data_IF_916150052250
#
_entry.id   IF_916150052250
#
_cell.length_a   1.000
_cell.length_b   1.000
_cell.length_c   1.000
_cell.angle_alpha   90.00
_cell.angle_beta   90.00
_cell.angle_gamma   90.00
#
_symmetry.space_group_name_H-M   'P 1'
#
loop_
_entity.id
_entity.type
_entity.pdbx_description
1 polymer ?
#
# COMPACT_ATOMS: atom_id res chain seq x y z
N UNK A 1 27.10 9.06 11.08
CA UNK A 1 25.72 8.58 11.82
C UNK A 1 25.16 9.70 10.46
N UNK A 2 24.03 9.10 9.88
CA UNK A 2 23.53 9.90 8.61
C UNK A 2 22.15 10.35 8.89
N UNK A 3 22.30 11.68 8.62
CA UNK A 3 21.47 12.56 9.21
C UNK A 3 20.30 12.90 8.05
N UNK A 4 18.63 11.73 8.81
CA UNK A 4 17.79 11.80 8.31
C UNK A 4 16.99 13.35 8.07
N UNK A 5 16.83 13.63 6.49
CA UNK A 5 16.06 14.82 6.03
C UNK A 5 14.28 14.48 6.39
N UNK A 6 13.44 15.39 6.25
CA UNK A 6 12.27 15.46 6.77
C UNK A 6 11.32 16.81 5.75
N UNK A 7 11.48 16.72 4.91
CA UNK A 7 10.39 17.04 3.76
C UNK A 7 8.78 16.89 3.39
N UNK A 8 8.39 18.00 2.94
CA UNK A 8 6.98 17.70 2.62
C UNK A 8 7.62 17.26 0.70
N UNK A 9 6.54 16.15 0.17
CA UNK A 9 6.35 15.82 -1.21
C UNK A 9 6.49 16.70 -2.24
N UNK A 10 7.37 16.89 -3.13
CA UNK A 10 7.35 17.10 -4.32
C UNK A 10 6.33 17.13 -4.66
N UNK A 11 5.67 18.04 -5.94
CA UNK A 11 4.50 18.09 -7.04
C UNK A 11 4.81 16.94 -7.97
N UNK A 12 6.23 16.62 -7.98
CA UNK A 12 6.09 15.43 -8.79
C UNK A 12 6.52 14.05 -8.29
N UNK A 13 6.67 14.31 -6.57
CA UNK A 13 6.33 13.06 -5.92
C UNK A 13 5.12 12.68 -5.93
N UNK A 14 3.85 13.67 -5.22
CA UNK A 14 2.79 13.64 -5.23
C UNK A 14 2.47 13.00 -6.70
N UNK A 15 2.99 13.16 -7.80
CA UNK A 15 2.26 13.13 -8.90
C UNK A 15 2.93 11.25 -9.23
N UNK A 16 3.59 10.90 -8.54
CA UNK A 16 4.11 9.65 -9.20
C UNK A 16 2.61 8.57 -7.55
N UNK A 17 2.63 8.98 -6.76
CA UNK A 17 1.77 8.99 -5.59
C UNK A 17 0.18 8.75 -6.00
N UNK A 18 -0.02 9.73 -6.87
CA UNK A 18 -1.85 9.95 -7.66
C UNK A 18 -1.67 9.16 -8.49
N UNK A 19 -0.54 8.53 -9.40
CA UNK A 19 -0.88 7.77 -10.52
C UNK A 19 -0.63 6.33 -9.87
N UNK A 20 0.02 5.70 -8.81
CA UNK A 20 -0.12 4.68 -8.20
C UNK A 20 -1.43 4.25 -7.53
N UNK A 21 -2.18 5.36 -7.02
CA UNK A 21 -4.08 5.73 -6.29
C UNK A 21 -4.49 5.41 -7.35
N UNK A 22 -4.64 5.86 -8.93
CA UNK A 22 -5.29 5.84 -9.69
C UNK A 22 -5.42 4.37 -10.66
N UNK A 23 -4.81 3.13 -10.28
CA UNK A 23 -4.78 2.10 -10.40
C UNK A 23 -5.78 1.30 -9.84
N UNK A 24 -6.19 1.92 -8.91
CA UNK A 24 -7.37 1.32 -8.12
C UNK A 24 -8.55 2.14 -7.68
N UNK A 25 -8.41 3.73 -7.92
CA UNK A 25 -9.30 4.60 -7.36
C UNK A 25 -9.30 6.05 -6.89
N UNK A 26 -9.39 6.27 -6.25
CA UNK A 26 -9.44 8.09 -6.01
C UNK A 26 -8.91 8.19 -4.98
N UNK A 27 -7.08 8.79 -4.88
CA UNK A 27 -6.42 9.03 -3.53
C UNK A 27 -7.48 10.22 -2.84
N UNK A 28 -7.67 10.36 -1.38
CA UNK A 28 -8.67 10.82 -0.67
C UNK A 28 -7.39 11.37 0.29
N UNK A 29 -6.19 11.57 0.59
CA UNK A 29 -5.67 12.38 1.03
C UNK A 29 -4.01 13.60 0.23
N UNK A 30 -4.15 14.24 0.78
CA UNK A 30 -3.49 15.33 -0.27
C UNK A 30 -1.92 15.76 0.89
N UNK A 31 -2.01 15.05 2.19
CA UNK A 31 -1.20 15.95 2.75
C UNK A 31 0.12 14.19 2.94
N UNK A 32 1.49 14.51 2.35
CA UNK A 32 2.36 13.58 2.72
C UNK A 32 3.59 14.10 2.71
N UNK A 33 4.33 13.37 3.75
CA UNK A 33 6.07 13.92 4.26
C UNK A 33 6.94 12.46 3.69
N UNK A 34 8.12 13.33 3.49
CA UNK A 34 9.17 12.21 3.04
C UNK A 34 10.02 12.53 4.09
N UNK A 35 10.74 11.21 4.44
CA UNK A 35 12.19 11.23 5.15
C UNK A 35 12.77 10.41 4.45
N UNK A 36 13.82 11.35 3.94
CA UNK A 36 15.04 10.71 2.59
C UNK A 36 16.17 10.12 3.90
N UNK A 37 16.80 8.96 3.44
CA UNK A 37 17.67 8.03 3.74
C UNK A 37 18.07 7.04 2.72
N UNK A 38 17.87 6.17 2.80
CA UNK A 38 18.48 5.14 1.81
C UNK A 38 17.75 5.31 0.38
N UNK A 39 16.32 5.16 0.75
CA UNK A 39 14.99 5.46 0.00
C UNK A 39 14.37 7.12 0.34
N UNK A 40 13.44 7.01 -0.30
CA UNK A 40 12.69 8.03 0.32
C UNK A 40 11.32 7.34 0.69
N UNK A 41 11.26 7.39 1.85
CA UNK A 41 10.01 6.73 2.82
C UNK A 41 8.78 7.72 2.48
N UNK A 42 7.46 7.16 2.35
CA UNK A 42 6.57 8.59 2.55
C UNK A 42 5.27 8.27 3.40
N UNK A 43 5.28 9.56 4.23
CA UNK A 43 4.50 9.29 5.33
C UNK A 43 2.88 10.40 4.62
N UNK A 44 2.08 9.61 4.96
CA UNK A 44 0.58 10.23 4.79
C UNK A 44 0.40 11.03 5.99
N UNK A 45 0.27 12.35 6.56
CA UNK A 45 -0.45 13.18 8.04
C UNK A 45 -0.84 13.99 7.65
N UNK A 46 -1.42 14.73 8.75
CA UNK A 46 -2.03 15.61 8.26
C UNK A 46 -1.43 16.81 8.50
N UNK A 47 -2.01 18.47 8.38
CA UNK A 47 -0.75 19.58 7.87
C UNK A 47 -0.54 19.79 9.45
N UNK A 48 -1.19 19.36 10.45
CA UNK A 48 -1.45 19.50 11.65
C UNK A 48 -0.09 19.55 12.71
N UNK A 49 -0.08 17.99 12.46
CA UNK A 49 1.23 17.26 13.13
C UNK A 49 2.30 17.75 12.26
N UNK A 50 2.48 17.53 10.68
CA UNK A 50 3.34 17.80 10.38
C UNK A 50 4.26 19.43 10.89
N UNK A 51 3.38 20.25 11.25
CA UNK A 51 3.53 21.89 11.49
C UNK A 51 4.22 21.65 13.20
N UNK A 52 3.57 20.52 14.04
CA UNK A 52 4.40 20.38 15.10
C UNK A 52 6.17 19.91 14.83
N UNK A 53 5.87 18.69 13.80
CA UNK A 53 7.05 18.08 13.63
C UNK A 53 8.31 18.98 13.32
N UNK A 54 7.73 20.30 12.03
CA UNK A 54 8.49 21.28 11.92
C UNK A 54 9.51 22.13 13.47
N UNK A 55 8.83 22.05 14.04
CA UNK A 55 9.06 22.84 15.25
C UNK A 55 9.68 22.26 16.08
N UNK A 56 9.83 20.83 16.16
CA UNK A 56 10.48 19.87 17.23
C UNK A 56 12.34 20.20 17.07
N UNK A 57 13.26 20.10 17.77
CA UNK A 57 14.08 20.42 18.03
C UNK A 57 15.16 19.04 17.19
N UNK A 58 14.27 17.62 17.65
CA UNK A 58 14.80 16.63 17.01
C UNK A 58 13.54 16.00 16.94
N UNK A 59 14.10 15.54 15.77
CA UNK A 59 13.22 14.77 14.89
C UNK A 59 12.82 13.42 14.94
N UNK A 60 11.50 13.33 15.15
CA UNK A 60 11.05 12.17 15.44
C UNK A 60 11.51 11.04 14.27
N UNK A 61 11.74 9.46 14.31
CA UNK A 61 12.28 8.41 13.29
C UNK A 61 10.73 7.93 12.16
N UNK A 62 9.83 8.57 13.02
CA UNK A 62 8.26 8.11 12.00
C UNK A 62 7.38 8.95 12.42
N UNK A 63 6.33 9.64 11.31
CA UNK A 63 5.59 10.35 11.60
C UNK A 63 4.22 10.10 10.53
N UNK A 64 3.35 10.45 11.54
CA UNK A 64 1.58 9.92 10.51
C UNK A 64 2.09 8.47 10.10
N UNK A 65 1.02 7.95 9.54
CA UNK A 65 1.01 6.60 8.41
C UNK A 65 2.27 6.60 7.34
N UNK A 66 3.17 5.30 7.40
CA UNK A 66 3.90 5.11 6.45
C UNK A 66 2.90 3.93 5.37
N UNK A 67 3.09 5.00 4.05
CA UNK A 67 2.28 4.59 3.57
C UNK A 67 3.22 3.51 1.65
N UNK A 68 4.43 4.04 2.41
CA UNK A 68 5.51 3.40 0.90
C UNK A 68 6.42 4.44 0.92
N UNK A 69 7.05 3.77 -0.39
CA UNK A 69 8.77 3.98 -0.81
C UNK A 69 8.82 4.50 -1.96
N UNK A 70 9.45 5.96 -2.37
CA UNK A 70 9.57 5.95 -3.23
C UNK A 70 11.20 5.58 -4.01
N UNK A 71 11.57 4.90 -4.90
CA UNK A 71 12.55 4.39 -5.26
C UNK A 71 12.84 4.40 -6.96
N UNK A 72 14.21 4.63 -7.46
CA UNK A 72 14.10 4.26 -8.48
C UNK A 72 14.45 2.65 -9.25
N UNK A 73 13.20 2.33 -10.02
CA UNK A 73 13.77 0.54 -10.70
C UNK A 73 14.87 0.28 -11.31
N UNK A 74 14.58 -0.80 -11.80
CA UNK A 74 15.66 -1.40 -12.59
C UNK A 74 16.00 -0.73 -14.15
N UNK A 75 15.33 -0.18 -14.53
CA UNK A 75 15.08 1.03 -15.57
C UNK A 75 15.19 2.04 -15.62
N UNK A 76 16.46 2.90 -14.58
CA UNK A 76 16.13 3.76 -13.69
C UNK A 76 15.06 5.00 -13.90
N UNK A 77 14.08 4.13 -13.92
CA UNK A 77 12.81 5.25 -13.69
C UNK A 77 11.99 5.18 -11.96
N UNK A 78 11.66 6.47 -11.56
CA UNK A 78 11.29 6.86 -10.19
C UNK A 78 9.68 6.29 -10.44
N UNK A 79 9.49 5.48 -9.05
CA UNK A 79 8.73 4.62 -8.93
C UNK A 79 8.16 4.73 -7.32
N UNK A 80 6.67 5.19 -7.12
CA UNK A 80 5.92 4.87 -6.10
C UNK A 80 5.66 3.03 -5.84
N UNK A 81 6.33 2.97 -4.72
CA UNK A 81 6.09 1.29 -4.38
C UNK A 81 5.26 1.25 -3.21
N UNK A 82 4.04 1.30 -2.63
CA UNK A 82 2.77 1.22 -1.77
C UNK A 82 2.74 -0.22 -1.01
N UNK A 83 2.90 0.59 0.17
CA UNK A 83 2.40 -0.72 1.23
C UNK A 83 1.07 -1.30 1.41
N UNK A 84 0.59 -1.95 2.27
CA UNK A 84 -0.66 -1.90 2.76
C UNK A 84 -1.96 -0.81 3.44
N UNK A 85 -1.37 -0.08 4.06
CA UNK A 85 -1.57 1.23 4.99
C UNK A 85 -1.79 2.17 3.49
N UNK A 86 -1.24 2.34 2.39
CA UNK A 86 -1.60 3.16 1.51
C UNK A 86 -3.72 3.19 0.73
N UNK A 87 -3.51 1.73 0.94
CA UNK A 87 -4.75 1.59 0.65
C UNK A 87 -5.98 1.97 1.19
N UNK A 88 -5.65 2.42 2.47
CA UNK A 88 -6.40 3.28 3.49
C UNK A 88 -6.59 4.85 3.19
N UNK A 89 -6.06 5.25 2.22
CA UNK A 89 -6.56 6.70 1.57
C UNK A 89 -6.43 6.74 0.22
N UNK A 90 -7.21 5.38 -0.22
CA UNK A 90 -7.98 5.35 -1.63
C UNK A 90 -9.01 4.77 -1.34
N UNK A 91 -9.80 5.18 -2.37
CA UNK A 91 -11.50 4.62 -2.49
C UNK A 91 -11.10 3.91 -3.34
N UNK A 92 -11.26 2.97 -3.62
CA UNK A 92 -11.16 1.34 -4.18
C UNK A 92 -12.08 1.44 -5.37
N UNK A 93 -12.11 1.02 -6.45
CA UNK A 93 -13.22 1.58 -7.03
C UNK A 93 -12.76 -0.12 -8.44
N UNK A 94 -11.87 -0.21 -8.40
CA UNK A 94 -10.81 -1.30 -9.44
C UNK A 94 -9.94 -1.80 -8.92
N UNK A 95 -9.78 -2.54 -9.77
CA UNK A 95 -8.13 -3.58 -9.29
C UNK A 95 -8.28 -4.16 -7.59
N UNK A 96 -9.52 -4.60 -7.35
CA UNK A 96 -9.88 -5.37 -6.19
C UNK A 96 -10.03 -6.88 -6.43
N UNK A 97 -10.21 -7.88 -5.01
CA UNK A 97 -10.84 -8.83 -5.01
C UNK A 97 -11.46 -8.70 -3.69
N UNK A 98 -12.82 -9.05 -3.52
CA UNK A 98 -13.53 -9.36 -2.53
C UNK A 98 -13.59 -10.69 -2.04
N UNK A 99 -13.25 -11.43 -1.10
CA UNK A 99 -13.13 -12.59 -0.49
C UNK A 99 -13.86 -13.69 0.40
N UNK A 100 -14.57 -14.36 0.08
CA UNK A 100 -15.08 -15.71 0.90
C UNK A 100 -14.83 -15.69 1.80
N UNK A 101 -15.42 -15.44 3.61
CA UNK A 101 -14.97 -15.59 4.51
C UNK A 101 -14.25 -16.49 5.20
N UNK A 102 -14.04 -17.98 4.34
CA UNK A 102 -13.17 -18.75 4.81
C UNK A 102 -11.81 -18.81 4.15
N UNK A 103 -12.19 -18.29 3.00
CA UNK A 103 -10.55 -17.61 2.10
C UNK A 103 -10.46 -16.33 2.59
N UNK A 104 -11.20 -15.35 2.91
CA UNK A 104 -10.46 -14.44 3.69
C UNK A 104 -9.59 -14.94 4.89
N UNK A 105 -10.12 -15.32 5.89
CA UNK A 105 -9.35 -16.14 6.90
C UNK A 105 -7.62 -16.63 6.71
N UNK A 106 -7.92 -17.69 5.76
CA UNK A 106 -6.96 -17.95 4.93
C UNK A 106 -5.78 -17.28 4.16
N UNK A 107 -6.26 -16.79 3.45
CA UNK A 107 -5.14 -15.30 2.87
C UNK A 107 -4.75 -14.34 4.22
N UNK A 108 -4.71 -14.51 5.17
CA UNK A 108 -4.26 -13.34 6.71
C UNK A 108 -3.25 -14.80 6.61
N UNK A 109 -3.31 -16.18 6.74
CA UNK A 109 -2.36 -17.15 7.35
C UNK A 109 -1.07 -17.18 6.03
N UNK A 110 -1.23 -16.36 4.80
CA UNK A 110 -0.56 -16.31 3.45
C UNK A 110 -0.56 -17.39 2.80
N UNK A 111 -1.82 -17.84 2.45
CA UNK A 111 -2.15 -18.84 1.79
C UNK A 111 -2.83 -18.22 0.27
N UNK A 112 -2.27 -18.82 -0.67
CA UNK A 112 -2.77 -17.94 -2.11
C UNK A 112 -4.20 -18.22 -2.21
N UNK A 113 -5.62 -17.18 -2.97
CA UNK A 113 -6.55 -17.74 -3.08
C UNK A 113 -6.99 -18.40 -4.72
N UNK A 114 -7.60 -19.24 -4.07
CA UNK A 114 -8.46 -20.01 -5.37
C UNK A 114 -9.62 -19.50 -6.02
N UNK A 115 -9.67 -19.34 -7.36
CA UNK A 115 -10.65 -19.01 -8.24
C UNK A 115 -12.38 -19.10 -7.51
N UNK A 116 -12.28 -20.22 -6.78
CA UNK A 116 -14.02 -20.21 -5.93
C UNK A 116 -14.13 -19.71 -4.51
N UNK A 117 -12.60 -19.06 -4.42
CA UNK A 117 -12.61 -18.33 -2.88
C UNK A 117 -13.00 -16.82 -3.26
N UNK A 118 -13.06 -16.60 -4.16
CA UNK A 118 -13.40 -15.47 -4.75
C UNK A 118 -14.36 -14.83 -4.89
N UNK A 119 -15.27 -13.90 -3.96
CA UNK A 119 -16.77 -13.38 -4.25
C UNK A 119 -16.74 -12.89 -5.03
N UNK A 120 -16.43 -11.80 -5.70
CA UNK A 120 -16.47 -10.92 -6.45
C UNK A 120 -14.79 -10.06 -6.81
N UNK A 121 -14.61 -9.46 -8.08
CA UNK A 121 -13.32 -9.06 -7.90
C UNK A 121 -13.47 -8.12 -9.61
N UNK A 122 -12.91 -7.12 -9.71
CA UNK A 122 -12.39 -6.21 -10.61
C UNK A 122 -11.10 -6.02 -11.17
N UNK A 123 -10.99 -6.66 -12.50
CA UNK A 123 -9.71 -6.36 -13.00
C UNK A 123 -9.52 -5.51 -13.94
N UNK A 124 -8.78 -4.70 -14.23
CA UNK A 124 -8.80 -3.74 -15.16
C UNK A 124 -7.27 -3.48 -15.23
N UNK A 125 -6.60 -4.28 -15.51
CA UNK A 125 -5.00 -3.95 -15.81
C UNK A 125 -3.73 -3.74 -15.01
N UNK A 126 -4.20 -3.43 -13.55
CA UNK A 126 -3.28 -4.12 -12.69
C UNK A 126 -2.64 -5.42 -12.59
N UNK A 127 -1.99 -5.93 -12.64
CA UNK A 127 -1.46 -6.96 -11.88
C UNK A 127 -1.70 -7.17 -10.61
N UNK A 128 -1.31 -6.19 -9.84
CA UNK A 128 -1.95 -6.35 -8.51
C UNK A 128 -3.61 -5.65 -8.07
N UNK A 129 -3.66 -6.57 -7.24
CA UNK A 129 -5.38 -6.13 -6.90
C UNK A 129 -5.28 -5.84 -5.18
N UNK A 130 -5.77 -5.32 -4.74
CA UNK A 130 -6.27 -5.16 -3.06
C UNK A 130 -7.34 -6.11 -3.03
N UNK A 131 -6.75 -6.65 -1.82
CA UNK A 131 -8.26 -8.12 -1.08
C UNK A 131 -8.61 -7.38 0.45
N UNK A 132 -9.64 -7.37 -0.16
CA UNK A 132 -10.79 -7.14 0.45
C UNK A 132 -11.77 -8.53 1.28
N UNK A 133 -11.91 -8.19 2.41
CA UNK A 133 -13.47 -9.29 3.16
C UNK A 133 -14.54 -8.53 2.48
N UNK A 134 -15.61 -9.62 2.88
CA UNK A 134 -16.69 -9.19 2.28
C UNK A 134 -17.58 -7.75 2.82
N UNK A 135 -17.23 -7.15 4.11
CA UNK A 135 -17.18 -6.12 4.94
C UNK A 135 -16.28 -4.54 4.32
N UNK A 136 -15.43 -4.76 3.55
CA UNK A 136 -14.82 -4.06 3.09
C UNK A 136 -13.35 -3.51 3.60
N UNK A 137 -12.96 -4.44 4.74
CA UNK A 137 -11.67 -4.12 5.12
C UNK A 137 -10.45 -4.80 4.48
N UNK A 138 -9.66 -4.08 4.24
CA UNK A 138 -8.34 -4.33 3.45
C UNK A 138 -7.73 -5.48 4.13
N UNK A 139 -7.47 -6.73 3.71
CA UNK A 139 -6.93 -7.99 3.82
C UNK A 139 -5.64 -7.76 3.64
N UNK A 140 -5.05 -7.36 2.51
CA UNK A 140 -3.43 -7.55 1.72
C UNK A 140 -3.64 -7.05 0.18
N UNK A 141 -2.45 -7.69 -0.56
CA UNK A 141 -2.45 -7.59 -1.79
C UNK A 141 -1.69 -8.95 -2.38
N UNK A 142 -1.96 -9.13 -3.85
CA UNK A 142 -2.15 -10.37 -4.48
C UNK A 142 -1.63 -9.78 -5.89
N UNK A 143 -1.28 -11.06 -6.64
CA UNK A 143 -0.89 -10.80 -7.65
C UNK A 143 -1.76 -11.62 -8.61
N UNK A 144 -2.94 -11.29 -9.72
CA UNK A 144 -3.83 -11.86 -10.37
C UNK A 144 -2.78 -12.92 -11.14
N UNK A 145 -3.46 -14.22 -11.14
CA UNK A 145 -3.24 -15.08 -12.55
C UNK A 145 -4.07 -15.89 -12.62
N UNK A 146 -4.96 -15.17 -13.76
CA UNK A 146 -6.11 -15.24 -14.87
C UNK A 146 -6.04 -16.95 -14.95
N UNK A 147 -5.30 -17.27 -15.04
CA UNK A 147 -5.12 -18.87 -15.94
C UNK A 147 -5.32 -20.51 -15.12
N UNK A 148 -4.94 -20.12 -13.79
CA UNK A 148 -4.96 -20.44 -13.27
C UNK A 148 -5.99 -20.68 -11.39
N UNK A 149 -6.80 -21.89 -11.89
CA UNK A 149 -7.74 -21.91 -10.69
C UNK A 149 -7.82 -21.99 -9.48
N UNK A 150 -6.75 -22.44 -9.14
CA UNK A 150 -5.59 -22.91 -7.80
C UNK A 150 -5.01 -21.96 -6.92
N UNK A 151 -4.13 -21.47 -7.98
CA UNK A 151 -4.03 -20.15 -7.51
C UNK A 151 -4.01 -18.93 -8.22
N UNK A 152 -5.40 -18.36 -8.49
CA UNK A 152 -5.67 -17.69 -9.00
C UNK A 152 -5.29 -16.19 -8.84
N UNK A 153 -5.32 -15.73 -7.44
CA UNK A 153 -4.30 -14.32 -6.94
C UNK A 153 -3.31 -15.07 -5.64
N UNK A 154 -2.34 -14.64 -6.11
CA UNK A 154 -1.04 -15.26 -5.39
C UNK A 154 -0.65 -14.30 -4.11
N UNK A 155 -0.68 -14.51 -3.16
CA UNK A 155 -0.61 -13.62 -1.62
C UNK A 155 0.68 -12.95 -1.70
N UNK A 156 0.53 -11.60 -2.04
CA UNK A 156 2.29 -10.77 -1.73
C UNK A 156 2.35 -10.25 -0.36
N UNK A 157 1.48 -10.04 0.01
CA UNK A 157 1.43 -9.33 1.93
C UNK A 157 0.12 -9.55 2.07
N UNK A 158 -0.16 -9.73 3.71
CA UNK A 158 -1.35 -9.49 4.38
C UNK A 158 -0.99 -8.99 5.58
N UNK A 159 -2.11 -8.66 6.25
CA UNK A 159 -2.37 -8.06 7.66
C UNK A 159 -1.54 -8.95 8.94
N UNK A 160 -1.75 -10.50 8.40
CA UNK A 160 -1.30 -11.43 8.97
C UNK A 160 0.18 -11.57 9.41
N UNK A 161 1.10 -10.86 8.19
CA UNK A 161 2.66 -10.96 8.18
C UNK A 161 3.17 -10.71 9.22
N UNK A 162 3.13 -9.76 9.98
CA UNK A 162 3.57 -8.72 11.43
C UNK A 162 3.37 -10.22 12.32
N UNK A 163 2.29 -10.93 12.32
CA UNK A 163 1.88 -11.68 13.65
C UNK A 163 3.51 -13.16 13.55
N UNK A 164 2.83 -13.72 12.10
CA UNK A 164 3.79 -14.94 11.58
C UNK A 164 5.57 -14.91 11.76
N UNK A 165 5.89 -12.99 11.53
CA UNK A 165 7.52 -12.17 11.56
C UNK A 165 7.78 -12.99 13.05
N UNK A 166 7.05 -12.78 13.67
CA UNK A 166 7.19 -12.75 15.52
C UNK A 166 7.20 -13.97 16.57
N UNK A 167 6.88 -14.87 15.52
CA UNK A 167 6.95 -16.07 16.31
C UNK A 167 8.07 -17.15 15.89
#
# INVERSE_FOLDING_TARGET
MMELKYRRVSSWEFDLIMKEAEKFGELKHEFFGIVEGKFRDVYAVNEEVWRGIESLKIKPYAFGTFVGTIKVDKNLVEKFYPNIEFFYFVDIKKNFAILKPKTAFLFTTGKDVPKNGVKEYSWQGSKKLVILNEEGIILGLGLINPKSNGKFIKNITDIGEFIRRHK
#
